data_IF_060857186245
#
_entry.id   IF_060857186245
#
_cell.length_a   1.000
_cell.length_b   1.000
_cell.length_c   1.000
_cell.angle_alpha   90.00
_cell.angle_beta   90.00
_cell.angle_gamma   90.00
#
_symmetry.space_group_name_H-M   'P 1'
#
loop_
_entity.id
_entity.type
_entity.pdbx_description
1 polymer ?
#
# COMPACT_ATOMS: atom_id res chain seq x y z
N UNK A 1 19.72 2.73 3.02
CA UNK A 1 19.01 2.81 4.06
C UNK A 1 18.67 1.21 3.95
N UNK A 2 18.76 0.52 4.98
CA UNK A 2 17.84 -0.70 4.54
C UNK A 2 16.63 -0.95 5.56
N UNK A 3 15.72 -1.54 5.21
CA UNK A 3 14.57 -1.73 6.40
C UNK A 3 14.31 -2.54 7.51
N UNK A 4 13.84 -2.50 8.83
CA UNK A 4 13.98 -3.05 9.80
C UNK A 4 13.46 -4.76 9.48
N UNK A 5 14.34 -5.82 10.07
CA UNK A 5 14.16 -7.06 9.87
C UNK A 5 12.67 -6.93 10.43
N UNK A 6 11.51 -8.15 10.73
CA UNK A 6 10.69 -8.39 11.37
C UNK A 6 11.04 -9.20 12.51
N UNK A 7 10.52 -8.74 13.42
CA UNK A 7 10.56 -8.93 14.80
C UNK A 7 10.40 -10.17 15.22
N UNK A 8 9.62 -10.67 14.98
CA UNK A 8 8.92 -12.22 15.35
C UNK A 8 9.01 -13.00 14.36
N UNK A 9 8.31 -14.74 15.09
CA UNK A 9 8.61 -15.90 13.95
C UNK A 9 8.19 -16.18 12.94
N UNK A 10 8.78 -16.65 12.14
CA UNK A 10 8.28 -16.70 10.73
C UNK A 10 8.25 -18.12 10.49
N UNK A 11 6.48 -18.63 10.03
CA UNK A 11 7.05 -20.33 9.52
C UNK A 11 7.53 -20.14 8.03
N UNK A 12 8.76 -20.80 7.74
CA UNK A 12 9.31 -21.08 6.61
C UNK A 12 8.82 -21.71 5.76
N UNK A 13 8.11 -22.66 6.21
CA UNK A 13 7.48 -23.69 4.87
C UNK A 13 6.21 -22.86 4.36
N UNK A 14 5.65 -22.38 5.19
CA UNK A 14 4.26 -21.05 5.22
C UNK A 14 5.32 -20.23 4.12
N UNK A 15 6.09 -19.64 4.24
CA UNK A 15 6.79 -18.41 3.55
C UNK A 15 7.69 -19.14 2.16
N UNK A 16 7.22 -20.03 2.32
CA UNK A 16 8.48 -20.35 1.22
C UNK A 16 7.06 -20.49 -0.01
N UNK A 17 6.15 -21.36 0.23
CA UNK A 17 4.68 -21.31 -0.40
C UNK A 17 4.26 -20.06 -0.84
N UNK A 18 4.41 -18.97 0.03
CA UNK A 18 4.02 -17.57 -0.24
C UNK A 18 4.87 -16.94 -1.18
N UNK A 19 6.50 -17.51 -1.29
CA UNK A 19 6.92 -17.04 -2.42
C UNK A 19 6.25 -17.17 -3.94
N UNK A 20 6.18 -18.40 -3.90
CA UNK A 20 5.75 -18.89 -5.04
C UNK A 20 3.98 -18.31 -5.41
N UNK A 21 3.65 -18.29 -4.68
CA UNK A 21 2.25 -17.25 -5.06
C UNK A 21 2.47 -15.82 -5.12
N UNK A 22 3.60 -15.39 -4.59
CA UNK A 22 4.14 -13.81 -4.64
C UNK A 22 4.86 -13.75 -5.84
N UNK A 23 4.97 -14.96 -6.67
CA UNK A 23 6.17 -14.49 -7.86
C UNK A 23 4.92 -14.65 -8.90
N UNK A 24 4.17 -15.66 -8.54
CA UNK A 24 3.22 -15.66 -9.77
C UNK A 24 1.77 -14.69 -10.10
N UNK A 25 2.01 -13.89 -8.88
CA UNK A 25 0.52 -13.09 -9.02
C UNK A 25 1.15 -11.65 -8.36
N UNK A 26 2.54 -11.31 -8.37
CA UNK A 26 2.69 -9.81 -7.97
C UNK A 26 3.63 -9.77 -8.05
N UNK A 27 4.67 -10.13 -8.58
CA UNK A 27 6.37 -10.04 -8.57
C UNK A 27 6.36 -9.07 -10.13
N UNK A 28 5.19 -9.08 -11.08
CA UNK A 28 5.27 -8.27 -12.41
C UNK A 28 5.15 -7.08 -12.00
N UNK A 29 4.73 -6.35 -11.04
CA UNK A 29 4.21 -4.79 -10.64
C UNK A 29 5.55 -4.81 -9.35
N UNK A 30 6.05 -5.63 -8.41
CA UNK A 30 5.97 -5.17 -7.20
C UNK A 30 7.66 -5.70 -7.41
N UNK A 31 8.23 -6.21 -8.64
CA UNK A 31 9.91 -7.21 -8.80
C UNK A 31 9.97 -8.04 -7.78
N UNK A 32 11.04 -8.37 -7.79
CA UNK A 32 11.38 -9.55 -7.21
C UNK A 32 12.70 -9.65 -6.47
N UNK A 33 12.96 -10.52 -5.76
CA UNK A 33 13.72 -10.13 -4.28
C UNK A 33 14.96 -11.22 -3.88
N UNK A 34 15.81 -10.51 -3.17
CA UNK A 34 17.13 -11.74 -3.08
C UNK A 34 18.22 -11.33 -4.10
N UNK A 35 19.20 -11.87 -3.96
CA UNK A 35 20.30 -11.70 -5.13
C UNK A 35 19.69 -11.46 -6.49
N UNK A 36 20.40 -10.25 -7.18
CA UNK A 36 19.85 -10.03 -8.81
C UNK A 36 18.53 -9.80 -8.69
N UNK A 37 17.76 -9.61 -7.52
CA UNK A 37 16.45 -8.91 -7.66
C UNK A 37 16.04 -7.81 -8.61
N UNK A 38 14.99 -7.73 -9.06
CA UNK A 38 14.59 -6.66 -10.31
C UNK A 38 13.53 -5.67 -9.68
N UNK A 39 13.80 -4.45 -9.65
CA UNK A 39 12.16 -3.40 -9.38
C UNK A 39 12.07 -2.95 -10.40
N UNK A 40 11.34 -3.46 -11.47
CA UNK A 40 10.41 -2.95 -12.26
C UNK A 40 10.20 -1.33 -12.28
N UNK A 41 9.87 -0.30 -11.33
CA UNK A 41 9.51 0.70 -11.24
C UNK A 41 8.33 1.19 -12.15
N UNK A 42 7.44 0.14 -11.75
CA UNK A 42 5.74 0.01 -12.50
C UNK A 42 5.07 1.08 -12.28
N UNK A 43 4.41 1.92 -13.08
CA UNK A 43 3.26 2.76 -12.89
C UNK A 43 2.27 2.12 -13.33
N UNK A 44 1.09 1.83 -12.77
CA UNK A 44 -0.13 1.26 -13.00
C UNK A 44 -1.10 2.31 -12.96
N UNK A 45 -1.84 2.34 -14.33
CA UNK A 45 -2.67 3.28 -14.51
C UNK A 45 -4.03 3.27 -14.08
N UNK A 46 -4.57 4.34 -13.54
CA UNK A 46 -5.57 4.30 -12.61
C UNK A 46 -6.75 3.85 -13.29
N UNK A 47 -7.27 3.71 -14.20
CA UNK A 47 -8.35 2.55 -14.35
C UNK A 47 -8.08 0.84 -14.07
N UNK A 48 -7.16 0.94 -14.35
CA UNK A 48 -6.55 -0.61 -13.94
C UNK A 48 -6.18 -0.69 -12.58
N UNK A 49 -5.45 -0.35 -11.80
CA UNK A 49 -5.28 -0.03 -10.37
C UNK A 49 -6.33 0.46 -9.60
N UNK A 50 -7.22 1.36 -9.82
CA UNK A 50 -8.84 1.29 -8.89
C UNK A 50 -8.39 1.90 -7.95
N UNK A 51 -7.72 2.00 -7.25
CA UNK A 51 -8.11 2.56 -6.09
C UNK A 51 -7.71 4.19 -6.18
N UNK A 52 -7.74 5.46 -4.80
CA UNK A 52 -8.37 6.46 -4.59
C UNK A 52 -7.73 7.12 -5.74
N UNK A 53 -8.47 8.00 -6.69
CA UNK A 53 -7.95 8.86 -7.80
C UNK A 53 -7.62 10.24 -7.63
N UNK A 54 -7.83 11.00 -6.22
CA UNK A 54 -7.76 12.40 -6.28
C UNK A 54 -6.22 13.02 -5.62
N UNK A 55 -4.99 11.94 -5.59
CA UNK A 55 -3.77 12.33 -5.98
C UNK A 55 -3.04 12.59 -6.61
N UNK A 56 -3.55 11.70 -8.26
CA UNK A 56 -3.35 11.72 -9.13
C UNK A 56 -3.93 12.89 -10.42
N UNK A 57 -4.95 12.49 -9.82
CA UNK A 57 -6.02 13.84 -10.70
C UNK A 57 -6.08 15.18 -10.70
N UNK A 58 -5.32 15.52 -8.92
CA UNK A 58 -5.06 16.54 -8.43
C UNK A 58 -3.99 17.57 -9.09
N UNK A 59 -3.09 16.59 -10.01
CA UNK A 59 -1.43 17.37 -10.98
C UNK A 59 -2.19 17.28 -12.52
N UNK A 60 -2.98 17.79 -12.60
CA UNK A 60 -3.28 18.56 -13.92
C UNK A 60 -2.34 18.14 -14.86
N UNK A 61 -2.80 17.65 -16.21
CA UNK A 61 -1.91 17.62 -17.24
C UNK A 61 -1.06 18.77 -17.60
N UNK A 62 -2.11 20.01 -17.29
CA UNK A 62 -1.21 21.23 -17.75
C UNK A 62 -0.50 21.76 -16.62
N UNK A 63 -0.64 21.43 -14.89
CA UNK A 63 0.04 21.65 -14.51
C UNK A 63 1.28 21.19 -14.49
N UNK A 64 1.16 19.63 -14.27
CA UNK A 64 2.57 18.80 -15.14
C UNK A 64 3.36 19.64 -16.52
N UNK A 65 2.91 19.86 -17.71
CA UNK A 65 3.20 20.18 -18.73
C UNK A 65 4.08 21.55 -18.31
N UNK A 66 3.50 22.31 -17.70
CA UNK A 66 4.41 24.00 -16.97
C UNK A 66 5.30 23.37 -16.17
N UNK A 67 5.43 22.46 -14.92
CA UNK A 67 6.61 21.84 -14.06
C UNK A 67 7.52 21.43 -14.42
N UNK A 68 7.39 20.73 -16.29
CA UNK A 68 8.31 20.31 -16.94
C UNK A 68 9.06 21.14 -17.18
N UNK A 69 8.69 22.10 -18.06
CA UNK A 69 9.49 23.14 -18.67
C UNK A 69 10.26 24.15 -17.55
N UNK A 70 10.16 23.75 -16.63
CA UNK A 70 10.53 24.94 -15.13
C UNK A 70 12.15 24.34 -14.76
N UNK A 71 12.71 25.13 -14.50
CA UNK A 71 14.19 25.04 -13.72
C UNK A 71 14.13 23.34 -13.07
N UNK A 72 13.26 22.67 -12.14
CA UNK A 72 12.72 21.47 -10.88
C UNK A 72 13.01 20.47 -12.12
N UNK A 73 12.70 20.31 -13.64
CA UNK A 73 12.60 19.26 -14.29
C UNK A 73 13.67 18.68 -15.43
N UNK A 74 14.68 19.69 -15.38
CA UNK A 74 16.05 20.01 -16.21
C UNK A 74 16.93 18.68 -16.11
N UNK A 75 16.97 17.80 -15.34
CA UNK A 75 17.45 16.82 -14.62
C UNK A 75 17.05 15.09 -15.61
N UNK A 76 18.71 14.90 -16.08
CA UNK A 76 18.58 13.87 -16.77
C UNK A 76 19.30 12.77 -16.41
N UNK A 77 18.94 11.74 -17.11
CA UNK A 77 20.19 10.43 -16.53
C UNK A 77 21.00 10.64 -17.57
N UNK A 78 22.24 9.62 -17.57
CA UNK A 78 23.22 9.30 -18.70
C UNK A 78 23.13 9.14 -19.92
N UNK A 79 21.38 8.92 -20.32
CA UNK A 79 21.29 8.30 -21.71
C UNK A 79 20.52 9.48 -22.16
N UNK A 80 20.96 10.79 -21.13
CA UNK A 80 19.81 12.03 -21.72
C UNK A 80 18.09 12.01 -21.33
N UNK A 81 17.51 11.46 -21.11
CA UNK A 81 15.92 11.11 -20.62
C UNK A 81 16.15 12.05 -19.47
N UNK A 82 15.09 12.60 -19.10
CA UNK A 82 14.00 13.58 -18.42
C UNK A 82 14.10 12.39 -16.92
N UNK A 83 14.66 12.69 -15.95
CA UNK A 83 13.96 12.29 -14.53
C UNK A 83 12.76 11.88 -14.46
N UNK A 84 12.31 12.90 -14.15
CA UNK A 84 10.67 14.03 -14.05
C UNK A 84 9.55 13.69 -15.40
N UNK A 85 8.92 12.77 -15.32
CA UNK A 85 7.88 13.11 -16.17
C UNK A 85 6.38 12.51 -15.94
N UNK A 86 5.24 12.79 -16.40
CA UNK A 86 4.02 12.91 -15.70
C UNK A 86 3.75 11.70 -16.38
N UNK A 87 2.97 11.02 -14.80
CA UNK A 87 2.57 9.33 -15.04
C UNK A 87 0.53 9.96 -14.80
N UNK A 88 0.33 8.92 -15.28
CA UNK A 88 -1.29 8.97 -15.01
C UNK A 88 -1.89 7.68 -14.38
N UNK A 89 -1.13 7.53 -13.22
CA UNK A 89 -0.96 6.01 -12.41
C UNK A 89 -0.83 6.43 -10.99
N UNK A 90 -0.24 5.43 -10.03
CA UNK A 90 0.16 5.20 -8.73
C UNK A 90 1.64 4.04 -9.14
N UNK A 91 2.65 4.43 -8.87
CA UNK A 91 4.32 3.49 -8.88
C UNK A 91 3.50 2.57 -7.73
N UNK A 92 3.88 1.31 -7.95
CA UNK A 92 3.68 0.25 -7.63
C UNK A 92 4.95 -0.10 -6.46
N UNK A 93 5.22 0.71 -5.26
CA UNK A 93 6.33 0.65 -4.29
C UNK A 93 6.96 -0.96 -4.27
N UNK A 94 8.44 -0.74 -4.42
CA UNK A 94 8.64 -2.48 -3.14
C UNK A 94 8.54 -2.57 -2.12
N UNK A 95 8.52 -3.52 -1.54
CA UNK A 95 7.63 -4.12 -0.48
C UNK A 95 8.43 -4.38 0.49
N UNK A 96 10.20 -4.30 0.47
CA UNK A 96 11.17 -4.48 1.46
C UNK A 96 10.55 -3.64 2.68
N UNK A 97 10.40 -4.12 3.85
CA UNK A 97 9.86 -3.90 5.26
C UNK A 97 8.72 -3.41 5.43
N UNK A 98 7.84 -3.97 4.06
CA UNK A 98 6.23 -3.65 4.29
C UNK A 98 5.40 -4.19 5.36
N UNK A 99 5.86 -4.79 6.05
CA UNK A 99 5.77 -5.16 7.54
C UNK A 99 5.38 -4.00 8.44
N UNK A 100 6.40 -2.97 8.39
CA UNK A 100 6.68 -1.90 9.48
C UNK A 100 6.32 -0.29 8.67
N UNK A 101 5.21 -0.59 7.41
CA UNK A 101 4.81 0.46 7.28
C UNK A 101 3.01 0.65 7.06
N UNK A 102 2.52 -0.31 7.59
CA UNK A 102 0.96 -0.03 7.63
C UNK A 102 0.37 1.71 8.46
N UNK A 103 -0.47 1.59 8.25
CA UNK A 103 -1.35 1.15 7.01
C UNK A 103 -1.25 1.50 5.59
N UNK A 104 -1.73 0.78 4.34
CA UNK A 104 -1.24 0.70 2.98
C UNK A 104 -1.81 1.37 1.82
N UNK A 105 -1.81 1.39 0.50
CA UNK A 105 -2.17 2.78 -0.51
C UNK A 105 -1.47 3.83 0.13
N UNK A 106 -1.35 4.66 -1.33
CA UNK A 106 -1.16 5.77 -1.11
C UNK A 106 -1.79 7.23 0.06
N UNK A 107 -3.02 6.71 0.70
CA UNK A 107 -4.07 7.05 1.16
C UNK A 107 -3.99 6.49 2.50
N UNK A 108 -3.32 5.53 2.78
CA UNK A 108 -3.38 4.59 4.28
C UNK A 108 -4.79 3.95 4.05
N UNK A 109 -5.55 3.83 3.30
CA UNK A 109 -7.33 3.37 4.06
C UNK A 109 -6.80 2.16 3.92
N UNK A 110 -5.91 1.24 3.58
CA UNK A 110 -5.80 -0.67 3.85
C UNK A 110 -5.40 -0.46 5.62
N UNK A 111 -5.95 -1.12 6.07
CA UNK A 111 -5.18 -1.12 8.09
C UNK A 111 -3.84 -2.12 7.83
N UNK A 112 -3.70 -3.51 7.58
CA UNK A 112 -3.48 -4.65 7.14
C UNK A 112 -3.15 -4.71 5.73
N UNK A 113 -1.93 -6.08 5.39
CA UNK A 113 -1.32 -6.45 4.13
C UNK A 113 -2.69 -7.70 3.74
N UNK A 114 -3.28 -8.21 5.23
CA UNK A 114 -4.90 -8.56 4.81
C UNK A 114 -6.02 -7.96 3.96
N UNK A 115 -6.05 -6.37 4.30
CA UNK A 115 -6.77 -5.91 3.83
C UNK A 115 -6.38 -5.50 2.24
N UNK A 116 -5.00 -5.44 2.05
CA UNK A 116 -4.84 -5.18 0.50
C UNK A 116 -4.94 -6.50 -0.59
N UNK A 117 -4.54 -7.84 0.39
CA UNK A 117 -4.67 -8.84 -0.92
C UNK A 117 -6.89 -9.28 -0.57
N UNK A 118 -7.21 -8.83 0.22
CA UNK A 118 -8.66 -8.84 0.47
C UNK A 118 -9.72 -7.95 0.55
N UNK A 119 -9.89 -7.75 -0.89
CA UNK A 119 -10.61 -6.05 -0.76
C UNK A 119 -12.22 -6.09 -0.05
N UNK A 120 -12.87 -7.13 -0.34
CA UNK A 120 -14.19 -7.53 0.24
C UNK A 120 -14.26 -7.09 2.14
N UNK A 121 -13.21 -7.23 2.28
CA UNK A 121 -12.58 -7.58 3.80
C UNK A 121 -12.44 -6.21 4.14
N UNK A 122 -11.79 -5.22 3.59
CA UNK A 122 -11.78 -3.40 4.01
C UNK A 122 -12.81 -3.06 4.67
N UNK A 123 -11.93 -2.22 6.17
CA UNK A 123 -13.71 -1.61 6.74
C UNK A 123 -13.59 0.02 5.98
N UNK A 124 -14.91 0.40 6.52
CA UNK A 124 -15.34 1.25 5.71
C UNK A 124 -15.05 2.30 6.50
N UNK A 125 -14.72 2.54 7.90
CA UNK A 125 -14.49 3.46 9.11
C UNK A 125 -13.93 2.83 10.32
N UNK A 126 -12.92 3.17 10.44
CA UNK A 126 -12.09 2.56 11.49
C UNK A 126 -11.36 3.11 12.01
N UNK A 127 -10.74 2.85 13.38
CA UNK A 127 -9.97 3.69 14.04
C UNK A 127 -8.92 2.57 14.93
N UNK A 128 -7.34 3.18 15.49
CA UNK A 128 -6.69 2.59 15.90
C UNK A 128 -6.29 3.48 17.50
N UNK A 129 -5.36 2.25 18.07
CA UNK A 129 -4.96 2.62 19.34
C UNK A 129 -4.17 4.25 19.30
N UNK A 130 -3.48 4.56 18.22
CA UNK A 130 -2.42 5.11 18.03
C UNK A 130 -1.23 4.65 18.98
N UNK A 131 -1.11 3.50 19.47
CA UNK A 131 0.26 3.33 20.09
C UNK A 131 0.52 2.80 19.30
N UNK A 132 2.18 2.26 19.72
CA UNK A 132 2.97 1.57 18.82
C UNK A 132 3.59 0.23 19.39
N UNK A 133 3.06 -0.62 20.01
CA UNK A 133 3.06 -1.47 21.05
C UNK A 133 2.97 -2.76 19.98
N UNK A 134 3.49 -4.12 20.78
CA UNK A 134 3.68 -4.81 20.12
C UNK A 134 2.02 -5.74 20.33
N UNK A 135 1.18 -5.09 20.90
CA UNK A 135 0.07 -5.37 21.40
C UNK A 135 -1.02 -4.93 20.37
N UNK A 136 -0.67 -3.16 20.02
CA UNK A 136 -1.35 -2.69 18.72
C UNK A 136 -1.15 -3.51 17.29
N UNK A 137 -0.59 -3.75 17.23
CA UNK A 137 0.31 -4.86 15.58
C UNK A 137 -0.48 -6.38 15.18
N UNK A 138 -1.27 -6.34 14.18
CA UNK A 138 -1.73 -7.69 14.20
C UNK A 138 -0.48 -8.38 13.19
N UNK A 139 -0.16 -9.78 13.55
CA UNK A 139 1.22 -10.07 13.50
C UNK A 139 0.69 -11.66 12.33
N UNK A 140 -0.77 -11.59 12.11
CA UNK A 140 -1.73 -12.60 11.02
C UNK A 140 -2.00 -11.83 9.66
N UNK A 141 -2.64 -10.67 10.32
CA UNK A 141 -2.67 -9.85 9.06
C UNK A 141 -1.91 -8.90 8.87
N UNK A 142 -0.97 -8.58 9.11
CA UNK A 142 0.51 -7.83 8.74
C UNK A 142 0.06 -6.50 8.52
N UNK A 143 -0.13 -5.69 9.58
CA UNK A 143 -0.74 -4.35 10.32
C UNK A 143 -1.30 -3.94 11.48
N UNK A 144 -1.58 -2.76 11.54
CA UNK A 144 -2.30 -2.14 12.82
C UNK A 144 -4.04 -3.20 12.76
N UNK A 145 -3.72 -3.50 14.52
CA UNK A 145 -5.11 -3.74 14.59
C UNK A 145 -5.98 -2.40 14.48
N UNK A 146 -7.42 -2.80 14.30
CA UNK A 146 -8.02 -1.33 14.16
C UNK A 146 -10.01 -2.01 15.02
N UNK A 147 -10.48 -0.81 15.52
CA UNK A 147 -11.71 -1.06 15.87
C UNK A 147 -12.64 -0.67 14.39
N UNK A 148 -13.53 -1.56 14.01
CA UNK A 148 -14.46 -1.26 13.03
C UNK A 148 -15.55 -0.20 13.80
N UNK A 149 -16.20 0.67 13.20
CA UNK A 149 -17.40 1.88 13.69
C UNK A 149 -18.04 1.24 12.26
N UNK A 150 -19.38 1.15 12.77
CA UNK A 150 -20.34 1.68 12.24
C UNK A 150 -21.28 2.75 11.80
N UNK A 151 -20.76 3.87 12.43
CA UNK A 151 -21.00 5.19 11.54
C UNK A 151 -19.89 6.47 11.77
N UNK A 152 -19.83 7.25 11.13
CA UNK A 152 -18.87 8.27 11.16
C UNK A 152 -18.89 9.16 12.49
N UNK A 153 -18.12 9.35 13.29
CA UNK A 153 -18.02 10.12 14.22
C UNK A 153 -18.87 11.44 14.44
N UNK A 154 -20.12 11.39 15.53
CA UNK A 154 -20.80 12.51 15.64
C UNK A 154 -20.13 14.27 15.81
N UNK A 155 -20.49 14.84 15.23
CA UNK A 155 -20.33 16.56 15.23
C UNK A 155 -19.94 17.00 16.75
N UNK A 156 -20.28 16.71 18.14
CA UNK A 156 -20.04 16.32 19.23
C UNK A 156 -18.81 16.27 19.85
N UNK A 157 -17.98 15.14 18.61
CA UNK A 157 -16.83 14.58 19.53
C UNK A 157 -16.16 15.84 19.18
N UNK A 158 -15.43 15.87 19.81
CA UNK A 158 -13.90 16.45 19.55
C UNK A 158 -13.20 16.54 17.92
N UNK A 159 -12.69 17.93 17.42
CA UNK A 159 -11.99 17.17 16.30
C UNK A 159 -10.65 16.51 16.42
N UNK A 160 -9.87 16.68 17.38
CA UNK A 160 -8.90 15.76 17.41
C UNK A 160 -9.17 14.84 17.77
N UNK A 161 -10.37 13.85 18.66
CA UNK A 161 -10.98 12.74 18.30
C UNK A 161 -11.16 11.93 16.89
N UNK A 162 -12.16 13.07 16.55
CA UNK A 162 -12.58 12.78 14.81
C UNK A 162 -11.50 12.70 13.90
N UNK A 163 -10.28 12.92 14.49
CA UNK A 163 -9.11 12.66 13.36
C UNK A 163 -8.55 11.53 13.19
N UNK A 164 -8.81 10.58 14.37
CA UNK A 164 -8.33 9.78 15.03
C UNK A 164 -9.12 8.16 14.15
N UNK A 165 -10.32 8.70 13.26
CA UNK A 165 -11.52 8.15 12.91
C UNK A 165 -10.94 8.23 11.42
N UNK A 166 -10.60 7.36 10.28
CA UNK A 166 -10.51 7.19 9.24
C UNK A 166 -11.60 6.39 8.53
N UNK A 167 -12.58 7.43 7.82
CA UNK A 167 -13.83 7.31 7.14
C UNK A 167 -13.72 7.50 5.45
N UNK A 168 -13.71 6.13 4.92
CA UNK A 168 -13.34 6.03 3.45
C UNK A 168 -14.20 6.66 2.50
N UNK A 169 -15.60 7.28 2.99
CA UNK A 169 -16.51 8.06 1.85
C UNK A 169 -16.27 9.48 1.96
N UNK A 170 -14.88 9.98 2.77
CA UNK A 170 -14.90 11.04 2.42
C UNK A 170 -13.50 11.67 1.33
N UNK A 171 -13.17 12.31 0.76
CA UNK A 171 -13.09 13.08 -0.33
C UNK A 171 -11.82 12.08 -0.76
N UNK A 172 -10.69 11.75 -0.90
CA UNK A 172 -9.03 11.28 -1.09
C UNK A 172 -9.07 9.67 -0.33
N UNK A 173 -10.17 9.54 0.63
CA UNK A 173 -9.85 8.46 1.49
C UNK A 173 -10.38 7.09 0.52
N UNK A 174 -11.01 6.75 -0.36
CA UNK A 174 -11.13 5.36 -0.82
C UNK A 174 -10.24 4.48 -0.74
N UNK A 175 -11.48 3.15 -0.03
CA UNK A 175 -10.23 2.00 -0.10
C UNK A 175 -10.49 1.35 -1.12
N UNK A 176 -11.38 1.36 -2.33
CA UNK A 176 -11.44 0.89 -3.40
C UNK A 176 -9.95 0.15 -3.95
N UNK A 177 -9.99 -0.70 -4.94
CA UNK A 177 -8.73 -0.67 -6.26
C UNK A 177 -7.73 -1.66 -5.38
N UNK A 178 -6.69 -2.28 -6.32
CA UNK A 178 -5.81 -3.35 -6.00
C UNK A 178 -6.29 -4.76 -5.54
N UNK A 179 -7.46 -4.99 -6.75
CA UNK A 179 -8.24 -5.94 -6.55
C UNK A 179 -7.90 -7.79 -6.49
N UNK A 180 -6.40 -7.28 -7.45
CA UNK A 180 -5.52 -8.75 -7.39
C UNK A 180 -5.85 -9.65 -6.19
N UNK A 181 -5.22 -9.40 -6.09
CA UNK A 181 -5.94 -10.55 -4.48
C UNK A 181 -7.14 -11.18 -4.04
N UNK A 182 -8.30 -10.49 -4.75
CA UNK A 182 -9.13 -10.81 -4.66
C UNK A 182 -9.65 -12.50 -4.80
N UNK A 183 -8.81 -12.69 -5.91
CA UNK A 183 -9.50 -14.19 -6.36
C UNK A 183 -8.61 -15.34 -6.02
N UNK A 184 -7.52 -14.76 -4.45
CA UNK A 184 -7.00 -15.74 -3.78
C UNK A 184 -7.89 -16.12 -2.56
N UNK A 185 -7.29 -17.56 -2.33
CA UNK A 185 -8.02 -18.24 -0.80
C UNK A 185 -7.82 -18.04 0.36
N UNK A 186 -8.37 -17.80 1.01
CA UNK A 186 -7.58 -17.23 2.71
C UNK A 186 -6.15 -18.14 2.72
N UNK A 187 -5.94 -19.06 3.01
CA UNK A 187 -4.72 -20.13 3.16
C UNK A 187 -3.74 -19.27 1.63
N UNK A 188 -4.15 -19.22 1.00
CA UNK A 188 -2.79 -18.52 0.02
C UNK A 188 -2.54 -17.02 0.09
N UNK A 189 -3.53 -16.02 0.67
CA UNK A 189 -3.43 -14.77 1.30
C UNK A 189 -2.52 -14.63 2.36
N UNK A 190 -2.76 -15.78 3.78
CA UNK A 190 -2.07 -15.80 4.31
C UNK A 190 -0.42 -16.05 4.10
N UNK A 191 -0.45 -17.45 3.57
CA UNK A 191 0.76 -17.66 2.92
C UNK A 191 1.54 -16.59 2.59
N UNK A 192 0.85 -15.59 1.14
CA UNK A 192 1.49 -14.38 0.36
C UNK A 192 2.14 -13.63 1.98
N UNK A 193 1.09 -13.21 2.74
CA UNK A 193 1.52 -12.30 3.77
C UNK A 193 2.84 -13.22 4.43
N UNK A 194 3.52 -14.23 5.19
CA UNK A 194 4.31 -15.02 5.79
C UNK A 194 5.21 -14.49 5.07
N UNK A 195 5.53 -14.53 3.43
CA UNK A 195 6.50 -14.49 2.90
C UNK A 195 6.68 -13.04 2.78
N UNK A 196 5.93 -12.15 2.97
CA UNK A 196 6.29 -10.77 2.72
C UNK A 196 6.55 -10.12 4.26
N UNK A 197 6.35 -11.10 5.65
CA UNK A 197 7.24 -11.18 6.72
C UNK A 197 8.57 -11.02 6.16
N UNK A 198 9.06 -11.54 5.32
CA UNK A 198 10.97 -11.95 5.23
C UNK A 198 10.95 -11.25 4.51
N UNK A 199 10.28 -9.62 4.33
CA UNK A 199 11.15 -8.38 3.19
C UNK A 199 11.12 -7.31 4.20
#
# INVERSE_FOLDING_TARGET
MEPPKYPFPIDASLAARGKDLFVANCAKCHGTYGPGGVYPNKVIPLDIIGTDRSLAEGYTPRAAEHYLKSWFAQEKDQGGEPYLTYTDGYQCPPLDGIWATAPYFHNASAPTVYHVLNSGARPKIFTRSYRTEKDDYDTSKLGWKVQVLEKPPDASVPPAERRKIYDTTQPGRSNNGHPFGDKLTDPERFAIIEYLKTK
#
